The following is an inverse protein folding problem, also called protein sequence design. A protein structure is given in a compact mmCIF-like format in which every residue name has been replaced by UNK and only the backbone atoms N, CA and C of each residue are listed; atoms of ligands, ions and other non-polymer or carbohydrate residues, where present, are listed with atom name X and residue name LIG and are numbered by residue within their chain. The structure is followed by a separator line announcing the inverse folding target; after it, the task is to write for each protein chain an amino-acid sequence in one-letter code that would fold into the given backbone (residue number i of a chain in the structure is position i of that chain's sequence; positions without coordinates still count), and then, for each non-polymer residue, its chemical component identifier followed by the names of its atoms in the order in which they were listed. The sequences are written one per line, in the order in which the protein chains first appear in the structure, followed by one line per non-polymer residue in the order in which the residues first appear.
data_IF_426483394559
#
_entry.id   IF_426483394559
#
_cell.length_a   1.000
_cell.length_b   1.000
_cell.length_c   1.000
_cell.angle_alpha   90.00
_cell.angle_beta   90.00
_cell.angle_gamma   90.00
#
_symmetry.space_group_name_H-M   'P 1'
#
loop_
_entity.id
_entity.type
_entity.pdbx_description
1 polymer ?
#
# COMPACT_ATOMS: atom_id res chain seq x y z
N UNK A 1 13.42 -15.24 -49.84
CA UNK A 1 14.89 -14.91 -50.09
C UNK A 1 14.88 -13.25 -50.73
N UNK A 2 15.60 -12.34 -50.13
CA UNK A 2 16.09 -11.62 -50.25
C UNK A 2 16.34 -10.23 -49.46
N UNK A 3 17.51 -10.15 -48.92
CA UNK A 3 18.42 -9.81 -47.57
C UNK A 3 18.68 -8.54 -48.41
N UNK A 4 18.39 -7.28 -47.21
CA UNK A 4 19.60 -6.13 -47.68
C UNK A 4 19.57 -6.01 -45.96
N UNK A 5 20.97 -6.50 -45.18
CA UNK A 5 22.86 -5.86 -45.18
C UNK A 5 23.06 -4.76 -45.63
N UNK A 6 23.72 -4.17 -44.35
CA UNK A 6 24.34 -3.24 -43.61
C UNK A 6 24.72 -1.68 -44.30
N UNK A 7 25.56 -0.94 -44.10
CA UNK A 7 26.63 -0.59 -42.87
C UNK A 7 26.34 1.04 -42.21
N UNK A 8 27.04 1.29 -41.16
CA UNK A 8 28.40 1.96 -41.00
C UNK A 8 27.99 3.34 -39.62
N UNK A 9 28.77 2.91 -38.90
CA UNK A 9 30.03 3.40 -38.52
C UNK A 9 30.26 5.03 -38.19
N UNK A 10 30.48 5.92 -37.56
CA UNK A 10 31.87 5.40 -36.63
C UNK A 10 32.07 7.48 -36.02
N UNK A 11 31.89 7.50 -34.35
CA UNK A 11 33.00 8.88 -34.61
C UNK A 11 32.10 10.21 -33.86
N UNK A 12 32.43 10.27 -32.62
CA UNK A 12 33.37 10.87 -31.63
C UNK A 12 33.41 12.50 -31.82
N UNK A 13 32.98 13.30 -30.52
CA UNK A 13 33.51 14.16 -30.50
C UNK A 13 34.03 14.32 -29.08
N UNK A 14 34.62 14.49 -28.93
CA UNK A 14 35.37 15.00 -27.30
C UNK A 14 35.33 16.13 -26.64
N UNK A 15 34.97 16.99 -26.31
CA UNK A 15 35.34 18.73 -25.66
C UNK A 15 35.70 18.38 -24.05
N UNK A 16 36.47 18.76 -23.42
CA UNK A 16 36.97 18.91 -22.39
C UNK A 16 36.41 19.95 -21.47
N UNK A 17 36.78 19.53 -20.10
CA UNK A 17 36.44 20.33 -18.93
C UNK A 17 37.19 21.78 -18.95
N UNK A 18 35.28 22.57 -18.39
CA UNK A 18 35.31 23.63 -17.27
C UNK A 18 35.18 22.78 -15.94
N UNK A 19 36.17 23.12 -14.80
CA UNK A 19 35.89 22.76 -13.51
C UNK A 19 35.69 24.64 -13.05
N UNK A 20 34.69 24.59 -11.82
CA UNK A 20 35.20 25.00 -10.57
C UNK A 20 34.19 24.87 -9.45
N UNK A 21 34.43 24.74 -8.39
CA UNK A 21 33.99 24.49 -7.07
C UNK A 21 33.26 23.56 -6.42
N UNK A 22 34.15 23.08 -5.48
CA UNK A 22 33.90 22.27 -4.21
C UNK A 22 34.90 23.10 -3.20
N UNK A 23 33.92 23.61 -1.95
CA UNK A 23 34.34 23.95 -0.79
C UNK A 23 35.74 22.75 -0.21
N UNK A 24 36.60 23.30 0.38
CA UNK A 24 37.58 22.53 0.97
C UNK A 24 37.04 22.98 2.60
N UNK A 25 36.45 21.71 3.24
CA UNK A 25 36.72 21.62 4.76
C UNK A 25 37.69 19.94 5.13
N UNK A 26 38.52 20.74 5.61
CA UNK A 26 39.41 20.63 5.98
C UNK A 26 38.78 19.43 7.55
N UNK A 27 38.98 18.09 7.27
CA UNK A 27 38.54 17.14 8.68
C UNK A 27 40.74 16.75 9.13
N UNK A 28 41.13 17.70 10.13
CA UNK A 28 42.08 17.49 11.26
C UNK A 28 41.94 15.56 11.83
N UNK A 29 43.30 15.38 10.99
CA UNK A 29 43.38 13.54 11.36
C UNK A 29 43.83 13.37 13.10
N UNK A 30 42.79 13.33 13.74
CA UNK A 30 43.27 13.08 15.44
C UNK A 30 43.07 11.91 15.46
N UNK A 31 44.13 11.07 15.37
CA UNK A 31 44.44 9.60 15.94
C UNK A 31 43.71 8.50 17.06
N UNK A 32 42.63 8.89 17.37
CA UNK A 32 41.66 8.08 18.35
C UNK A 32 42.32 6.70 17.94
N UNK A 33 43.51 6.41 18.99
CA UNK A 33 44.28 4.87 19.23
C UNK A 33 42.54 3.61 19.32
N UNK A 34 42.25 3.18 18.86
CA UNK A 34 41.55 1.94 18.58
C UNK A 34 42.04 0.77 19.69
N UNK A 35 41.34 0.83 20.40
CA UNK A 35 41.62 0.09 21.79
C UNK A 35 40.90 -0.85 21.39
N UNK A 36 41.35 -2.02 21.09
CA UNK A 36 41.21 -3.62 20.60
C UNK A 36 40.42 -3.96 21.44
N UNK A 37 39.04 -3.63 21.64
CA UNK A 37 38.27 -4.68 22.54
C UNK A 37 37.68 -6.09 21.88
N UNK A 38 38.86 -7.05 22.62
CA UNK A 38 37.88 -8.46 22.19
C UNK A 38 36.66 -8.40 21.86
N UNK A 39 36.74 -9.07 20.62
CA UNK A 39 35.34 -9.55 20.38
C UNK A 39 35.07 -10.58 21.55
N UNK A 40 34.54 -11.12 22.27
CA UNK A 40 34.08 -11.87 22.94
C UNK A 40 33.78 -13.18 22.14
N UNK A 41 35.07 -14.47 21.74
CA UNK A 41 34.47 -15.57 21.36
C UNK A 41 33.91 -16.48 22.25
N UNK A 42 33.01 -16.51 22.50
CA UNK A 42 31.70 -17.46 23.09
C UNK A 42 30.73 -18.37 22.73
N UNK A 43 30.80 -19.34 22.01
CA UNK A 43 30.22 -20.82 21.17
C UNK A 43 28.88 -20.89 21.82
N UNK A 44 27.99 -19.93 22.14
CA UNK A 44 27.04 -20.13 23.15
C UNK A 44 25.46 -19.44 22.18
N UNK A 45 25.90 -19.02 21.18
CA UNK A 45 25.07 -18.01 20.10
C UNK A 45 23.96 -18.83 19.40
N UNK A 46 24.05 -20.30 19.29
CA UNK A 46 23.08 -21.19 18.32
C UNK A 46 21.52 -21.47 19.45
N UNK A 47 21.99 -21.64 20.65
CA UNK A 47 20.48 -22.03 21.08
C UNK A 47 19.78 -20.86 20.92
N UNK A 48 20.62 -19.33 21.69
CA UNK A 48 19.75 -18.41 21.66
C UNK A 48 18.83 -17.82 20.49
N UNK A 49 19.90 -18.10 19.29
CA UNK A 49 19.00 -17.51 17.73
C UNK A 49 18.48 -18.38 17.59
N UNK A 50 18.35 -19.89 17.81
CA UNK A 50 17.05 -20.89 17.43
C UNK A 50 15.87 -20.36 17.99
N UNK A 51 15.98 -20.08 19.45
CA UNK A 51 14.85 -19.45 20.62
C UNK A 51 14.07 -18.08 20.04
N UNK A 52 14.96 -17.37 19.46
CA UNK A 52 14.62 -16.30 18.95
C UNK A 52 13.99 -16.35 17.49
N UNK A 53 14.75 -17.35 16.55
CA UNK A 53 13.62 -17.54 15.46
C UNK A 53 12.62 -18.37 15.71
N UNK A 54 11.95 -19.51 16.43
CA UNK A 54 11.37 -19.88 16.73
C UNK A 54 10.05 -18.90 17.42
N UNK A 55 10.40 -18.09 18.54
CA UNK A 55 9.40 -16.82 18.88
C UNK A 55 9.26 -15.90 17.57
N UNK A 56 9.98 -15.34 16.49
CA UNK A 56 9.66 -14.52 15.50
C UNK A 56 8.59 -15.24 14.91
N UNK A 57 8.71 -16.81 14.10
CA UNK A 57 7.90 -17.59 13.71
C UNK A 57 6.51 -17.64 14.17
N UNK A 58 6.32 -18.23 15.54
CA UNK A 58 5.56 -18.14 16.55
C UNK A 58 4.68 -16.93 16.18
N UNK A 59 5.14 -15.40 16.45
CA UNK A 59 4.52 -14.48 16.22
C UNK A 59 4.32 -14.20 15.11
N UNK A 60 4.88 -14.80 13.44
CA UNK A 60 4.55 -14.36 12.49
C UNK A 60 2.95 -15.23 12.43
N UNK A 61 2.96 -16.61 13.13
CA UNK A 61 2.10 -17.70 12.34
C UNK A 61 0.71 -16.93 13.47
N UNK A 62 1.07 -16.25 14.59
CA UNK A 62 0.08 -15.78 14.95
C UNK A 62 -0.67 -14.37 14.72
N UNK A 63 -0.24 -13.95 14.11
CA UNK A 63 -0.57 -12.70 13.08
C UNK A 63 -1.23 -12.89 11.48
N UNK A 64 -0.53 -14.29 11.10
CA UNK A 64 -1.47 -14.81 10.05
C UNK A 64 -2.44 -15.59 10.35
N UNK A 65 -2.40 -16.11 11.41
CA UNK A 65 -3.96 -16.56 12.12
C UNK A 65 -5.13 -15.08 11.91
N UNK A 66 -4.58 -14.29 12.30
CA UNK A 66 -5.56 -13.31 12.87
C UNK A 66 -5.68 -12.46 12.08
N UNK A 67 -5.02 -12.25 10.38
CA UNK A 67 -5.13 -11.92 8.94
C UNK A 67 -6.28 -12.80 8.36
N UNK A 68 -6.02 -14.24 8.65
CA UNK A 68 -6.84 -15.05 7.92
C UNK A 68 -8.52 -14.83 8.58
N UNK A 69 -8.41 -14.53 9.82
CA UNK A 69 -9.86 -14.39 10.21
C UNK A 69 -10.47 -13.45 9.62
N UNK A 70 -9.98 -12.04 10.00
CA UNK A 70 -10.55 -11.03 9.65
C UNK A 70 -10.72 -11.58 8.06
N UNK A 71 -9.84 -11.65 7.03
CA UNK A 71 -10.51 -12.00 5.69
C UNK A 71 -11.48 -12.81 5.87
N UNK A 72 -11.73 -13.96 6.28
CA UNK A 72 -12.57 -14.92 6.33
C UNK A 72 -13.85 -13.78 6.48
N UNK A 73 -13.95 -13.24 7.94
CA UNK A 73 -15.10 -12.04 7.98
C UNK A 73 -15.53 -11.30 6.93
N UNK A 74 -14.05 -10.66 6.52
CA UNK A 74 -14.66 -9.76 5.53
C UNK A 74 -15.44 -10.11 3.97
N UNK A 75 -15.00 -11.34 3.83
CA UNK A 75 -15.13 -12.43 2.79
C UNK A 75 -16.69 -12.71 2.66
N UNK A 76 -17.37 -13.44 3.83
CA UNK A 76 -18.49 -13.20 4.39
C UNK A 76 -19.31 -12.21 4.38
N UNK A 77 -19.11 -11.05 4.76
CA UNK A 77 -19.91 -10.13 5.45
C UNK A 77 -19.21 -8.70 4.84
N UNK A 78 -18.53 -8.46 4.69
CA UNK A 78 -18.51 -7.02 4.31
C UNK A 78 -17.78 -7.33 2.57
N UNK A 79 -17.20 -7.83 1.77
CA UNK A 79 -17.08 -7.79 0.61
C UNK A 79 -18.21 -7.85 -0.39
N UNK A 80 -19.55 -8.38 0.10
CA UNK A 80 -20.75 -7.84 -1.00
C UNK A 80 -21.05 -6.73 -1.26
N UNK A 81 -20.79 -5.74 0.37
CA UNK A 81 -20.96 -4.22 0.40
C UNK A 81 -20.19 -3.57 -0.24
N UNK A 82 -19.25 -4.19 -0.36
CA UNK A 82 -17.65 -2.82 -1.02
C UNK A 82 -17.67 -3.09 -2.41
N UNK A 83 -18.25 -4.49 -3.14
CA UNK A 83 -18.68 -5.28 -4.23
C UNK A 83 -19.88 -4.09 -4.80
N UNK A 84 -20.78 -3.76 -3.92
CA UNK A 84 -22.03 -3.14 -4.22
C UNK A 84 -21.75 -1.52 -4.82
N UNK A 85 -20.91 -0.90 -3.66
CA UNK A 85 -20.84 0.56 -3.08
C UNK A 85 -19.65 1.02 -3.39
N UNK A 86 -18.00 0.62 -3.49
CA UNK A 86 -17.05 1.05 -3.16
C UNK A 86 -16.39 0.47 -4.76
N UNK A 87 -16.43 -0.88 -5.76
CA UNK A 87 -15.60 -1.62 -6.11
C UNK A 87 -15.49 -0.54 -7.52
N UNK A 88 -16.39 0.16 -8.11
CA UNK A 88 -16.65 1.02 -9.06
C UNK A 88 -15.28 2.13 -9.24
N UNK A 89 -14.55 2.66 -8.04
CA UNK A 89 -13.89 3.31 -7.70
C UNK A 89 -12.65 2.81 -7.15
N UNK A 90 -12.92 2.07 -6.53
CA UNK A 90 -11.81 1.65 -5.15
C UNK A 90 -10.93 -0.25 -6.05
N UNK A 91 -11.44 -0.34 -6.78
CA UNK A 91 -11.26 -1.53 -6.81
C UNK A 91 -10.30 -2.01 -8.49
N UNK A 92 -10.25 -3.09 -9.17
CA UNK A 92 -9.51 -3.16 -10.66
C UNK A 92 -10.84 -3.57 -11.52
N UNK A 93 -12.01 -3.46 -10.88
CA UNK A 93 -12.85 -4.03 -12.04
C UNK A 93 -14.05 -2.26 -11.56
N UNK A 94 -14.69 -1.77 -12.97
CA UNK A 94 -14.89 -0.77 -12.80
C UNK A 94 -16.51 -1.11 -13.78
N UNK A 95 -17.64 -0.62 -13.27
CA UNK A 95 -18.80 -0.66 -14.12
C UNK A 95 -18.88 0.70 -14.52
N UNK A 96 -18.11 1.06 -15.58
CA UNK A 96 -18.47 3.01 -16.14
C UNK A 96 -19.51 3.09 -16.88
N UNK A 97 -20.54 4.09 -16.19
CA UNK A 97 -21.71 4.37 -17.14
C UNK A 97 -21.57 4.81 -18.21
N UNK A 98 -22.86 4.83 -18.93
CA UNK A 98 -23.24 5.10 -20.27
C UNK A 98 -22.33 6.53 -20.82
N UNK A 99 -21.93 7.31 -20.10
CA UNK A 99 -21.81 8.98 -19.93
C UNK A 99 -20.46 9.04 -19.95
N UNK A 100 -19.98 7.62 -19.72
CA UNK A 100 -18.09 7.64 -19.62
C UNK A 100 -17.30 7.84 -21.26
N UNK A 101 -17.94 7.44 -22.37
CA UNK A 101 -17.48 7.93 -23.78
C UNK A 101 -17.99 9.27 -23.84
N UNK A 102 -18.22 10.08 -22.79
CA UNK A 102 -17.87 11.34 -23.54
C UNK A 102 -16.67 12.12 -23.32
N UNK A 103 -15.79 12.49 -24.16
CA UNK A 103 -14.75 13.48 -23.85
C UNK A 103 -14.63 14.41 -22.92
N UNK A 104 -13.72 14.23 -22.15
CA UNK A 104 -13.87 15.26 -20.97
C UNK A 104 -13.75 14.90 -19.49
N UNK A 105 -15.72 14.06 -19.65
CA UNK A 105 -16.13 12.91 -18.66
C UNK A 105 -15.33 11.88 -18.34
N UNK A 106 -14.68 11.08 -19.53
CA UNK A 106 -14.05 10.08 -19.31
C UNK A 106 -12.31 10.47 -18.49
N UNK A 107 -11.89 11.49 -19.05
CA UNK A 107 -10.79 12.07 -18.07
C UNK A 107 -10.80 12.09 -16.89
N UNK A 108 -12.21 12.76 -16.58
CA UNK A 108 -12.10 13.51 -14.86
C UNK A 108 -12.73 11.92 -14.23
N UNK A 109 -13.19 11.38 -14.90
CA UNK A 109 -13.70 9.72 -14.19
C UNK A 109 -12.15 9.12 -13.91
N UNK A 110 -11.61 8.64 -14.89
CA UNK A 110 -10.30 8.00 -14.66
C UNK A 110 -9.33 8.81 -13.61
N UNK A 111 -9.24 10.28 -13.63
CA UNK A 111 -8.35 10.63 -12.26
C UNK A 111 -9.11 10.44 -10.94
N UNK A 112 -10.15 10.45 -11.55
CA UNK A 112 -11.10 10.08 -9.71
C UNK A 112 -10.90 8.80 -9.20
N UNK A 113 -10.96 7.77 -10.30
CA UNK A 113 -10.51 6.88 -10.00
C UNK A 113 -9.21 6.39 -9.80
N UNK A 114 -8.73 6.72 -10.03
CA UNK A 114 -6.94 6.61 -10.18
C UNK A 114 -6.53 7.63 -8.44
N UNK A 115 -7.54 8.73 -8.27
CA UNK A 115 -6.79 8.96 -7.06
C UNK A 115 -7.53 7.79 -5.71
N UNK A 116 -8.64 7.78 -6.39
CA UNK A 116 -9.61 6.91 -5.24
C UNK A 116 -8.52 5.31 -4.53
N UNK A 117 -8.04 5.03 -5.84
CA UNK A 117 -7.28 3.71 -5.23
C UNK A 117 -5.86 4.35 -4.75
N UNK A 118 -5.69 5.07 -4.66
CA UNK A 118 -5.01 5.57 -3.62
C UNK A 118 -4.32 5.56 -2.17
N UNK A 119 -6.04 6.11 -2.36
CA UNK A 119 -6.92 6.11 -0.22
C UNK A 119 -6.69 4.85 -0.11
N UNK A 120 -7.40 3.87 -0.95
CA UNK A 120 -7.51 2.18 -0.77
C UNK A 120 -7.96 1.54 -1.92
N UNK A 121 -7.49 0.47 -1.82
CA UNK A 121 -7.39 -0.24 -3.29
C UNK A 121 -7.93 -1.77 -2.64
N UNK A 122 -9.32 -2.11 -3.15
CA UNK A 122 -9.90 -3.30 -3.17
C UNK A 122 -9.31 -4.40 -4.39
N UNK A 123 -8.71 -3.89 -5.10
CA UNK A 123 -8.27 -4.98 -6.38
C UNK A 123 -8.08 -6.58 -5.66
N UNK A 124 -7.75 -6.56 -4.35
CA UNK A 124 -7.50 -7.81 -3.61
C UNK A 124 -7.71 -7.74 -2.37
N UNK A 125 -8.46 -9.14 -2.27
CA UNK A 125 -9.44 -9.32 -0.65
C UNK A 125 -7.91 -9.15 0.05
N UNK A 126 -8.73 -8.84 1.44
CA UNK A 126 -7.93 -8.16 3.02
C UNK A 126 -6.67 -9.00 2.90
N UNK A 127 -5.15 -8.53 3.37
CA UNK A 127 -4.57 -7.74 3.59
C UNK A 127 -4.80 -6.08 2.30
N UNK A 128 -5.38 -5.35 2.57
CA UNK A 128 -5.20 -3.83 1.98
C UNK A 128 -3.95 -3.39 2.78
N UNK A 129 -3.27 -3.12 1.44
CA UNK A 129 -2.20 -1.90 1.74
C UNK A 129 -2.12 -0.81 1.54
N UNK A 130 -2.87 -0.06 1.34
CA UNK A 130 -2.73 1.17 0.23
C UNK A 130 -2.25 2.77 2.02
N UNK A 131 -2.72 2.96 3.27
CA UNK A 131 -1.69 3.45 4.27
C UNK A 131 -0.72 2.67 5.06
N UNK A 132 0.70 1.96 3.95
CA UNK A 132 1.44 1.10 4.64
C UNK A 132 1.28 0.26 5.22
N UNK A 133 0.31 -0.11 6.01
CA UNK A 133 -0.17 -1.53 6.68
C UNK A 133 -1.61 -1.52 6.93
N UNK A 134 -2.33 -2.94 6.85
CA UNK A 134 -3.98 -3.18 6.54
C UNK A 134 -4.08 -2.63 8.21
N UNK A 135 -3.56 -2.07 9.53
CA UNK A 135 -4.24 -1.86 10.67
C UNK A 135 -4.57 -0.90 10.17
N UNK A 136 -3.96 0.60 9.51
CA UNK A 136 -4.35 1.96 8.74
C UNK A 136 -5.17 1.75 7.75
N UNK A 137 -5.39 1.07 7.20
CA UNK A 137 -6.62 0.83 6.42
C UNK A 137 -7.67 0.48 7.11
N UNK A 138 -7.52 -0.60 7.72
CA UNK A 138 -8.55 -0.65 8.76
C UNK A 138 -9.47 1.11 9.54
N UNK A 139 -8.33 1.22 9.95
CA UNK A 139 -8.46 2.76 11.13
C UNK A 139 -9.30 3.65 9.94
N UNK A 140 -8.75 3.86 8.64
CA UNK A 140 -9.52 4.59 7.68
C UNK A 140 -10.47 4.33 7.38
N UNK A 141 -10.96 2.97 6.73
CA UNK A 141 -12.24 2.45 6.55
C UNK A 141 -13.01 2.76 7.80
N UNK A 142 -12.56 2.57 8.81
CA UNK A 142 -13.94 2.72 10.53
C UNK A 142 -13.82 4.15 10.58
N UNK A 143 -12.81 5.44 10.42
CA UNK A 143 -12.74 6.46 10.10
C UNK A 143 -14.00 7.26 9.25
N UNK A 144 -13.83 6.66 7.80
CA UNK A 144 -14.93 7.17 6.36
C UNK A 144 -16.32 6.31 7.08
N UNK A 145 -16.18 5.01 7.44
CA UNK A 145 -17.44 4.79 8.37
C UNK A 145 -17.86 5.62 9.25
N UNK A 146 -17.31 6.02 10.69
CA UNK A 146 -18.22 6.95 11.27
C UNK A 146 -18.64 8.47 10.77
N UNK A 147 -17.41 9.18 10.39
CA UNK A 147 -17.42 10.66 9.86
C UNK A 147 -18.17 11.09 8.43
N UNK A 148 -18.78 9.37 7.98
CA UNK A 148 -19.43 9.50 6.61
C UNK A 148 -18.06 10.42 5.49
N UNK A 149 -18.41 10.96 4.09
CA UNK A 149 -17.39 11.81 3.44
C UNK A 149 -17.25 10.90 1.97
N UNK A 150 -17.74 9.69 1.81
CA UNK A 150 -18.24 8.59 0.98
C UNK A 150 -19.49 7.76 0.68
N UNK A 151 -19.73 8.04 -0.81
CA UNK A 151 -18.95 8.90 -1.71
C UNK A 151 -19.08 9.69 -1.92
N UNK A 152 -18.10 10.53 -2.51
CA UNK A 152 -18.16 12.01 -2.77
C UNK A 152 -20.42 12.51 -3.37
N UNK A 153 -19.98 13.73 -2.93
CA UNK A 153 -21.59 14.04 -3.20
C UNK A 153 -21.79 14.47 -5.06
N UNK A 154 -20.39 14.77 -5.55
CA UNK A 154 -20.93 14.75 -6.77
C UNK A 154 -21.40 13.29 -7.24
N UNK A 155 -20.37 12.15 -7.03
CA UNK A 155 -20.55 10.71 -7.35
C UNK A 155 -22.29 10.78 -6.59
N UNK A 156 -23.00 10.60 -5.98
CA UNK A 156 -24.35 10.61 -5.60
C UNK A 156 -25.47 11.30 -6.13
N UNK A 157 -25.00 11.97 -6.74
CA UNK A 157 -26.16 13.04 -7.97
C UNK A 157 -25.77 12.38 -8.99
N UNK A 158 -24.87 11.82 -9.93
CA UNK A 158 -24.98 10.96 -11.20
C UNK A 158 -25.12 9.19 -10.41
N UNK A 159 -25.11 8.76 -9.10
CA UNK A 159 -25.43 7.08 -8.54
C UNK A 159 -25.83 7.36 -7.68
N UNK A 160 -27.30 7.24 -7.51
CA UNK A 160 -28.00 8.00 -6.06
C UNK A 160 -27.87 6.82 -5.36
N UNK A 161 -27.92 5.40 -5.57
CA UNK A 161 -28.14 4.34 -5.50
C UNK A 161 -26.78 3.91 -4.57
N UNK A 162 -25.45 4.59 -5.05
CA UNK A 162 -24.24 4.29 -4.14
C UNK A 162 -24.06 4.60 -3.06
N UNK A 163 -24.77 5.60 -1.86
CA UNK A 163 -24.73 5.20 -1.06
C UNK A 163 -25.06 4.57 0.08
N UNK A 164 -24.36 4.06 0.78
CA UNK A 164 -24.51 3.03 2.42
C UNK A 164 -25.46 2.95 2.91
N UNK A 165 -26.06 2.42 2.96
CA UNK A 165 -27.93 2.08 4.10
C UNK A 165 -26.58 2.18 5.36
N UNK A 166 -27.84 2.25 6.10
CA UNK A 166 -27.37 2.64 7.86
C UNK A 166 -26.90 0.84 8.24
N UNK A 167 -27.22 0.03 8.02
CA UNK A 167 -27.18 -1.20 8.08
C UNK A 167 -25.65 -1.70 7.45
N UNK A 168 -25.12 -1.02 5.74
CA UNK A 168 -23.88 -1.25 5.72
C UNK A 168 -23.12 -0.76 6.12
N UNK A 169 -23.43 0.59 7.41
CA UNK A 169 -22.38 1.48 7.31
C UNK A 169 -21.88 0.69 9.09
N UNK A 170 -23.52 0.65 9.02
CA UNK A 170 -22.68 -0.21 11.11
C UNK A 170 -21.96 -1.52 10.77
N UNK A 171 -22.79 -2.62 9.73
CA UNK A 171 -21.58 -3.68 9.67
C UNK A 171 -20.22 -3.27 9.16
N UNK A 172 -20.12 -2.19 8.38
CA UNK A 172 -18.26 -1.89 8.15
C UNK A 172 -17.45 -1.41 8.97
N UNK A 173 -18.66 -0.40 10.15
CA UNK A 173 -17.83 -0.18 11.20
C UNK A 173 -17.37 -0.86 12.76
N UNK A 174 -17.99 -2.71 12.14
CA UNK A 174 -18.20 -3.39 13.85
C UNK A 174 -16.86 -4.03 13.12
N UNK A 175 -17.28 -4.62 11.75
CA UNK A 175 -15.91 -5.68 11.63
C UNK A 175 -14.56 -5.00 11.49
N UNK A 176 -14.10 -3.58 10.99
CA UNK A 176 -12.96 -2.59 11.00
C UNK A 176 -12.60 -2.25 12.87
N UNK A 177 -13.95 -1.92 13.44
CA UNK A 177 -13.17 -2.11 15.02
C UNK A 177 -12.56 -4.13 15.40
N UNK A 178 -13.40 -4.61 15.01
CA UNK A 178 -13.01 -5.96 15.82
C UNK A 178 -11.57 -6.59 14.78
N UNK A 179 -11.35 -6.15 13.79
CA UNK A 179 -9.93 -5.90 13.19
C UNK A 179 -9.18 -5.45 13.53
N UNK A 180 -9.03 -4.20 14.22
CA UNK A 180 -8.04 -3.40 14.51
C UNK A 180 -8.31 -4.17 16.16
N UNK A 181 -8.93 -4.29 17.39
CA UNK A 181 -9.12 -4.93 18.31
C UNK A 181 -8.47 -6.13 18.91
N UNK A 182 -8.16 -7.20 17.33
CA UNK A 182 -8.00 -8.44 16.80
C UNK A 182 -6.62 -8.49 16.87
N UNK A 183 -5.73 -7.56 16.10
CA UNK A 183 -4.22 -7.14 15.90
C UNK A 183 -3.95 -6.43 16.97
N UNK A 184 -4.34 -6.13 18.06
CA UNK A 184 -3.58 -5.69 19.50
C UNK A 184 -3.64 -4.55 19.60
N UNK A 185 -4.42 -3.47 18.35
CA UNK A 185 -4.49 -2.29 19.36
C UNK A 185 -5.48 -1.69 19.81
N UNK A 186 -5.54 -0.98 20.90
CA UNK A 186 -7.13 -0.66 21.72
C UNK A 186 -6.88 1.31 21.58
#
# INVERSE_FOLDING_TARGET
MKTKLLLSTLLLSIFAISGFSHGTEKHDNNEKKVVQKKEPSVNDNSEKSLEIKKALKEKETVLQNKYKKINEEYLENIKPIFEAKCFNCHSSTTNYPFYYKIPGVKNMIDKDIKEAKKHIDFSKDFLFISHETPINDLKSLNKIGQKGGMPPLRYIVAHWDSKLSKKDKESMIEWTKNAIELLGEK
#
